data_IF_453296521540
#
_entry.id   IF_453296521540
#
_cell.length_a   1.000
_cell.length_b   1.000
_cell.length_c   1.000
_cell.angle_alpha   90.00
_cell.angle_beta   90.00
_cell.angle_gamma   90.00
#
_symmetry.space_group_name_H-M   'P 1'
#
loop_
_entity.id
_entity.type
_entity.pdbx_description
1 polymer ?
#
# COMPACT_ATOMS: atom_id res chain seq x y z
N UNK A 1 -48.77 25.24 -43.61
CA UNK A 1 -48.38 23.72 -43.06
C UNK A 1 -46.91 23.96 -42.65
N UNK A 2 -46.85 24.19 -41.76
CA UNK A 2 -45.28 24.27 -40.76
C UNK A 2 -44.76 22.66 -39.94
N UNK A 3 -44.23 21.96 -40.51
CA UNK A 3 -43.77 20.62 -39.84
C UNK A 3 -42.61 21.12 -38.50
N UNK A 4 -42.77 20.97 -37.52
CA UNK A 4 -42.35 21.00 -36.41
C UNK A 4 -41.08 20.02 -36.43
N UNK A 5 -39.87 19.60 -36.68
CA UNK A 5 -39.12 18.60 -36.37
C UNK A 5 -38.55 18.88 -34.67
N UNK A 6 -38.85 17.39 -33.93
CA UNK A 6 -39.04 17.06 -32.55
C UNK A 6 -37.71 16.56 -32.39
N UNK A 7 -36.57 17.12 -32.39
CA UNK A 7 -35.16 16.51 -32.17
C UNK A 7 -35.07 15.59 -30.84
N UNK A 8 -34.96 14.76 -30.32
CA UNK A 8 -35.37 13.49 -29.31
C UNK A 8 -33.60 13.52 -29.10
N UNK A 9 -33.07 13.77 -27.97
CA UNK A 9 -32.26 13.89 -26.99
C UNK A 9 -32.07 12.49 -26.48
N UNK A 10 -30.97 11.90 -27.00
CA UNK A 10 -30.80 10.74 -26.41
C UNK A 10 -29.57 10.74 -25.44
N UNK A 11 -30.14 10.92 -24.29
CA UNK A 11 -29.27 10.80 -22.87
C UNK A 11 -29.00 8.91 -23.10
N UNK A 12 -27.63 8.84 -23.23
CA UNK A 12 -26.77 8.06 -22.93
C UNK A 12 -26.56 7.93 -21.51
N UNK A 13 -27.06 7.06 -20.22
CA UNK A 13 -26.41 6.88 -19.40
C UNK A 13 -25.50 6.02 -19.42
N UNK A 14 -24.06 6.61 -19.18
CA UNK A 14 -22.76 6.08 -18.79
C UNK A 14 -23.06 5.42 -17.57
N UNK A 15 -23.01 4.11 -17.29
CA UNK A 15 -23.22 3.41 -16.07
C UNK A 15 -21.98 4.00 -15.43
N UNK A 16 -21.88 4.77 -13.97
CA UNK A 16 -20.90 5.34 -13.23
C UNK A 16 -20.08 3.76 -12.55
N UNK A 17 -18.87 3.65 -13.38
CA UNK A 17 -17.93 2.33 -13.03
C UNK A 17 -17.79 2.87 -11.75
N UNK A 18 -18.23 1.63 -11.07
CA UNK A 18 -17.59 1.96 -9.75
C UNK A 18 -15.84 1.79 -9.80
N UNK A 19 -15.61 2.94 -9.37
CA UNK A 19 -14.16 2.89 -9.22
C UNK A 19 -13.84 2.18 -7.68
N UNK A 20 -13.83 0.83 -7.23
CA UNK A 20 -13.66 0.70 -6.12
C UNK A 20 -12.74 1.18 -5.56
N UNK A 21 -12.74 2.02 -4.85
CA UNK A 21 -12.00 2.92 -3.98
C UNK A 21 -10.93 2.07 -3.10
N UNK A 22 -9.83 1.79 -3.23
CA UNK A 22 -8.85 0.91 -2.80
C UNK A 22 -8.41 1.05 -0.89
N UNK A 23 -8.13 0.50 -0.66
CA UNK A 23 -8.35 0.57 0.94
C UNK A 23 -7.27 0.99 1.02
N UNK A 24 -7.11 2.19 2.69
CA UNK A 24 -6.26 2.46 3.17
C UNK A 24 -6.31 2.32 4.31
N UNK A 25 -5.26 2.15 4.88
CA UNK A 25 -4.87 1.42 6.58
C UNK A 25 -5.46 2.24 7.47
N UNK A 26 -6.21 1.89 8.26
CA UNK A 26 -6.55 2.79 9.14
C UNK A 26 -5.98 3.22 10.21
N UNK A 27 -6.08 4.52 10.77
CA UNK A 27 -5.28 4.86 11.65
C UNK A 27 -6.23 6.33 12.21
N UNK A 28 -5.53 6.91 12.97
CA UNK A 28 -6.09 8.15 14.11
C UNK A 28 -4.79 8.76 13.68
N UNK A 29 -5.62 10.13 13.10
CA UNK A 29 -4.74 11.41 12.64
C UNK A 29 -4.86 12.08 14.44
N UNK A 30 -3.74 11.90 15.13
CA UNK A 30 -3.50 12.99 16.59
C UNK A 30 -3.17 14.29 16.03
N UNK A 31 -2.25 14.89 15.08
CA UNK A 31 -2.00 15.98 15.05
C UNK A 31 -2.21 16.01 12.90
N UNK A 32 -2.99 17.56 12.63
CA UNK A 32 -2.77 17.96 11.41
C UNK A 32 -2.77 19.38 10.92
N UNK A 33 -1.17 19.62 10.06
CA UNK A 33 -0.71 20.95 10.08
C UNK A 33 -1.07 21.19 8.56
N UNK A 34 -1.29 21.55 7.87
CA UNK A 34 -1.10 21.37 6.51
C UNK A 34 -1.24 20.04 5.85
N UNK A 35 0.26 19.39 4.69
CA UNK A 35 0.35 18.38 4.55
C UNK A 35 1.43 17.19 5.47
N UNK A 36 1.44 17.93 6.75
CA UNK A 36 1.88 17.18 7.90
C UNK A 36 1.04 16.84 8.64
N UNK A 37 0.95 15.32 8.75
CA UNK A 37 -0.15 14.39 10.35
C UNK A 37 1.53 14.06 10.88
N UNK A 38 1.07 13.87 12.52
CA UNK A 38 1.17 12.73 13.50
C UNK A 38 -0.27 11.48 13.14
N UNK A 39 0.27 10.24 12.76
CA UNK A 39 -0.55 9.13 12.91
C UNK A 39 -0.86 8.03 13.94
N UNK A 40 -1.41 7.82 14.68
CA UNK A 40 -1.29 6.29 15.39
C UNK A 40 -2.06 5.26 14.12
N UNK A 41 -0.93 4.18 14.17
CA UNK A 41 -1.30 2.87 13.38
C UNK A 41 -1.90 1.77 14.14
N UNK A 42 -3.13 1.28 14.14
CA UNK A 42 -2.86 -0.28 14.76
C UNK A 42 -1.82 -1.25 14.46
N UNK A 43 -2.11 -2.43 15.32
CA UNK A 43 -1.23 -3.40 14.48
C UNK A 43 -1.73 -3.56 12.76
N UNK A 44 -1.28 -4.13 11.61
CA UNK A 44 -1.83 -4.34 10.32
C UNK A 44 -1.40 -5.37 10.07
N UNK A 45 -1.92 -6.58 9.07
CA UNK A 45 -1.36 -7.61 8.76
C UNK A 45 -0.71 -7.15 6.99
N UNK A 46 0.71 -7.41 7.19
CA UNK A 46 1.50 -7.10 5.90
C UNK A 46 1.90 -8.43 5.26
N UNK A 47 2.03 -8.55 3.83
CA UNK A 47 3.06 -9.17 3.31
C UNK A 47 4.25 -8.25 2.93
N UNK A 48 5.22 -8.55 2.70
CA UNK A 48 6.77 -7.79 2.67
C UNK A 48 7.57 -8.93 1.88
N UNK A 49 8.41 -8.71 1.21
CA UNK A 49 9.50 -8.75 0.60
C UNK A 49 11.02 -8.11 1.09
N UNK A 50 12.14 -8.85 1.42
CA UNK A 50 13.21 -7.82 1.02
C UNK A 50 14.09 -8.12 -0.19
N UNK A 51 14.49 -7.27 -0.76
CA UNK A 51 14.98 -7.25 -2.35
C UNK A 51 16.45 -6.02 -2.28
N UNK A 52 17.39 -6.82 -3.17
CA UNK A 52 18.30 -5.98 -3.16
C UNK A 52 18.19 -4.79 -4.64
N UNK A 53 18.92 -3.60 -4.39
CA UNK A 53 19.54 -2.83 -5.77
C UNK A 53 19.01 -1.80 -4.97
N UNK A 54 19.00 -0.57 -6.22
CA UNK A 54 18.89 0.80 -6.21
C UNK A 54 17.20 1.13 -5.84
N UNK A 55 16.47 2.04 -5.35
CA UNK A 55 14.95 2.70 -5.03
C UNK A 55 14.24 2.37 -6.25
N UNK A 56 14.87 2.19 -7.61
CA UNK A 56 13.71 1.67 -8.21
C UNK A 56 13.22 0.65 -8.89
N UNK A 57 14.74 -0.41 -8.68
CA UNK A 57 15.12 -1.90 -8.85
C UNK A 57 14.19 -2.51 -8.10
N UNK A 58 14.49 -2.02 -6.82
CA UNK A 58 14.11 -2.38 -5.82
C UNK A 58 12.40 -2.68 -5.52
N UNK A 59 12.08 -1.43 -5.70
CA UNK A 59 10.74 -1.37 -5.82
C UNK A 59 9.80 -1.82 -6.97
N UNK A 60 10.26 -2.31 -7.97
CA UNK A 60 10.10 -3.38 -9.17
C UNK A 60 9.86 -4.59 -9.14
N UNK A 61 11.19 -5.21 -8.46
CA UNK A 61 11.18 -6.45 -8.02
C UNK A 61 10.38 -6.71 -6.80
N UNK A 62 9.97 -6.02 -5.62
CA UNK A 62 9.60 -6.06 -4.62
C UNK A 62 8.16 -6.56 -5.19
N UNK A 63 7.10 -5.09 -5.92
CA UNK A 63 5.63 -4.70 -6.29
C UNK A 63 5.69 -6.38 -7.44
N UNK A 64 6.56 -6.71 -8.09
CA UNK A 64 6.03 -7.88 -9.27
C UNK A 64 5.62 -8.99 -8.09
N UNK A 65 6.88 -9.53 -7.15
CA UNK A 65 6.77 -10.46 -6.07
C UNK A 65 5.62 -10.60 -4.89
N UNK A 66 5.09 -9.08 -4.53
CA UNK A 66 3.77 -8.96 -3.85
C UNK A 66 3.01 -8.92 -4.91
N UNK A 67 2.79 -8.71 -5.95
CA UNK A 67 1.80 -8.67 -7.07
C UNK A 67 1.44 -10.54 -7.52
N UNK A 68 2.21 -10.70 -7.71
CA UNK A 68 2.31 -12.15 -7.73
C UNK A 68 1.19 -13.23 -6.63
N UNK A 69 1.85 -12.83 -5.59
CA UNK A 69 1.23 -12.98 -3.95
C UNK A 69 -0.53 -12.80 -3.92
N UNK A 70 -0.64 -11.56 -4.37
CA UNK A 70 -2.14 -11.48 -4.32
C UNK A 70 -2.73 -11.24 -6.18
N UNK A 71 -2.08 -12.11 -6.67
CA UNK A 71 -3.04 -12.36 -7.92
C UNK A 71 -2.99 -13.71 -8.43
N UNK A 72 -2.55 -14.88 -7.41
CA UNK A 72 -2.67 -16.05 -7.27
C UNK A 72 -1.85 -16.80 -7.54
N UNK A 73 -0.15 -16.43 -6.75
CA UNK A 73 1.04 -17.45 -6.88
C UNK A 73 0.97 -17.35 -5.19
N UNK A 74 -0.25 -18.16 -4.72
CA UNK A 74 -0.63 -18.23 -3.69
C UNK A 74 -1.87 -19.58 -3.38
N UNK A 75 -1.19 -20.51 -2.22
CA UNK A 75 -2.47 -21.27 -1.83
C UNK A 75 -3.59 -20.89 -0.88
N UNK A 76 -4.69 -21.71 -1.24
CA UNK A 76 -6.02 -21.19 -0.15
C UNK A 76 -5.57 -21.67 1.20
N UNK A 77 -5.80 -21.40 2.44
CA UNK A 77 -5.60 -22.34 4.07
C UNK A 77 -6.95 -23.28 3.75
N UNK A 78 -6.66 -24.48 3.78
CA UNK A 78 -7.85 -25.10 3.96
C UNK A 78 -7.09 -26.10 5.83
N UNK A 79 -8.54 -25.64 6.42
CA UNK A 79 -8.42 -26.34 7.75
C UNK A 79 -8.92 -27.90 7.18
N UNK A 80 -7.79 -28.73 7.35
CA UNK A 80 -8.33 -30.43 7.20
C UNK A 80 -9.01 -31.03 8.03
N UNK A 81 -9.98 -30.65 8.08
CA UNK A 81 -10.47 -31.92 8.47
C UNK A 81 -10.33 -32.96 8.31
N UNK A 82 -9.58 -34.33 9.11
CA UNK A 82 -9.53 -35.52 8.22
C UNK A 82 -10.85 -36.30 8.24
N UNK A 83 -11.29 -36.54 6.19
CA UNK A 83 -12.41 -37.33 6.15
C UNK A 83 -11.92 -37.58 4.79
N UNK A 84 -11.40 -39.37 4.65
CA UNK A 84 -11.29 -39.44 3.10
C UNK A 84 -12.31 -39.41 2.37
N UNK A 85 -12.05 -39.20 0.84
CA UNK A 85 -11.18 -39.26 0.08
C UNK A 85 -10.78 -37.58 -0.32
N UNK A 86 -9.07 -37.50 -0.16
CA UNK A 86 -8.78 -36.01 -0.40
C UNK A 86 -8.38 -35.69 -1.68
N UNK A 87 -9.49 -35.44 -2.35
CA UNK A 87 -9.56 -34.54 -3.99
C UNK A 87 -8.59 -33.20 -3.56
N UNK A 88 -7.00 -32.89 -3.58
CA UNK A 88 -6.66 -31.52 -3.53
C UNK A 88 -6.78 -30.73 -4.92
N UNK A 89 -7.27 -30.07 -5.20
CA UNK A 89 -7.04 -28.91 -6.04
C UNK A 89 -6.69 -27.75 -5.33
N UNK A 90 -5.19 -27.33 -5.96
CA UNK A 90 -4.54 -25.93 -5.23
C UNK A 90 -5.61 -24.56 -5.79
N UNK A 91 -6.47 -24.28 -5.27
CA UNK A 91 -7.60 -23.56 -5.41
C UNK A 91 -6.65 -22.12 -4.73
N UNK A 92 -6.11 -21.43 -5.99
CA UNK A 92 -5.30 -20.13 -5.42
C UNK A 92 -6.53 -19.23 -5.07
N UNK A 93 -5.91 -17.65 -4.20
CA UNK A 93 -6.96 -17.22 -3.92
C UNK A 93 -6.35 -15.70 -4.73
N UNK A 94 -7.17 -14.75 -4.99
CA UNK A 94 -7.28 -13.24 -5.41
C UNK A 94 -7.25 -12.38 -4.08
N UNK A 95 -5.86 -11.78 -3.95
CA UNK A 95 -6.39 -10.69 -2.98
C UNK A 95 -6.90 -9.50 -3.11
N UNK A 96 -7.54 -8.43 -2.87
CA UNK A 96 -8.04 -7.45 -3.39
C UNK A 96 -6.26 -6.62 -3.20
N UNK A 97 -6.06 -5.54 -3.74
CA UNK A 97 -5.20 -4.50 -3.34
C UNK A 97 -5.32 -3.10 -2.72
N UNK A 98 -4.50 -3.00 -1.76
CA UNK A 98 -4.65 -1.65 -0.84
C UNK A 98 -3.44 -0.85 -1.11
N UNK A 99 -3.67 0.53 -0.88
CA UNK A 99 -2.73 0.92 -1.06
C UNK A 99 -2.15 1.78 0.47
N UNK A 100 -1.30 2.00 0.88
CA UNK A 100 0.16 2.34 0.03
C UNK A 100 1.16 0.74 0.05
N UNK A 101 1.58 1.15 -1.33
CA UNK A 101 3.12 0.23 -0.92
C UNK A 101 4.25 0.87 -0.34
N UNK A 102 4.30 0.90 0.56
CA UNK A 102 5.72 1.18 1.26
C UNK A 102 6.85 0.40 1.28
N UNK A 103 8.31 1.66 1.16
CA UNK A 103 9.23 0.68 0.86
C UNK A 103 9.76 1.83 2.00
N UNK A 104 10.53 0.45 2.62
CA UNK A 104 11.72 1.15 4.00
C UNK A 104 13.20 0.68 3.23
N UNK A 105 13.91 1.75 3.87
CA UNK A 105 15.62 1.00 4.03
C UNK A 105 15.52 0.28 4.84
N UNK A 106 16.38 -1.00 4.16
CA UNK A 106 17.08 -2.28 4.94
C UNK A 106 18.43 -1.99 5.43
N UNK A 107 19.01 -2.96 5.43
CA UNK A 107 20.42 -3.11 6.13
C UNK A 107 21.32 -2.77 4.48
N UNK A 108 22.27 -2.75 4.23
CA UNK A 108 23.51 -2.38 3.34
C UNK A 108 23.04 -2.18 2.00
N UNK A 109 22.14 -1.52 1.34
CA UNK A 109 21.58 -1.83 -0.19
C UNK A 109 20.53 -2.16 -0.46
N UNK A 110 19.70 -2.92 0.55
CA UNK A 110 18.52 -3.74 0.55
C UNK A 110 16.99 -2.67 0.79
N UNK A 111 16.52 -3.31 0.39
CA UNK A 111 14.94 -2.57 0.47
C UNK A 111 13.70 -3.65 1.10
N UNK A 112 12.99 -3.14 1.86
CA UNK A 112 11.85 -3.67 2.25
C UNK A 112 10.51 -3.25 1.58
N UNK A 113 9.94 -4.24 0.94
CA UNK A 113 9.09 -3.75 0.36
C UNK A 113 7.46 -4.10 0.43
N UNK A 114 6.99 -3.59 1.14
CA UNK A 114 5.63 -3.81 1.47
C UNK A 114 4.07 -3.41 1.36
N UNK A 115 3.43 -4.46 1.34
CA UNK A 115 1.79 -4.11 1.18
C UNK A 115 1.02 -4.25 2.40
N UNK A 116 0.40 -3.51 2.25
CA UNK A 116 -0.79 -3.74 3.81
C UNK A 116 -2.05 -4.94 3.48
N UNK A 117 -2.39 -5.27 3.80
CA UNK A 117 -3.49 -6.38 3.39
C UNK A 117 -4.80 -5.78 3.92
N UNK A 118 -5.58 -6.09 3.32
CA UNK A 118 -7.19 -5.42 3.57
C UNK A 118 -7.39 -6.07 4.46
N UNK A 119 -8.36 -5.14 5.88
CA UNK A 119 -8.65 -5.25 6.67
C UNK A 119 -9.48 -6.85 6.84
N UNK A 120 -10.42 -7.10 6.16
CA UNK A 120 -10.68 -8.28 6.35
C UNK A 120 -9.88 -9.61 6.33
N UNK A 121 -8.83 -9.45 6.25
CA UNK A 121 -7.49 -10.93 6.39
C UNK A 121 -6.54 -10.39 7.68
N UNK A 122 -6.39 -11.66 8.69
CA UNK A 122 -5.57 -12.14 9.62
C UNK A 122 -4.42 -13.34 9.18
N UNK A 123 -3.82 -13.37 9.59
CA UNK A 123 -2.84 -14.01 9.19
C UNK A 123 -2.95 -15.50 9.40
N UNK A 124 -4.03 -15.90 10.05
CA UNK A 124 -4.54 -17.10 9.92
C UNK A 124 -5.51 -17.37 8.39
N UNK A 125 -6.02 -16.60 8.03
CA UNK A 125 -6.65 -16.77 6.94
C UNK A 125 -6.52 -15.94 5.47
N UNK A 126 -4.97 -15.67 5.78
CA UNK A 126 -4.62 -15.12 4.61
C UNK A 126 -3.99 -16.46 4.00
N UNK A 127 -4.10 -16.73 2.79
CA UNK A 127 -3.56 -17.40 1.43
C UNK A 127 -1.87 -18.09 1.81
N UNK A 128 -1.57 -19.22 1.62
CA UNK A 128 -0.11 -19.12 2.09
C UNK A 128 0.46 -19.20 0.55
N UNK A 129 1.89 -18.23 0.77
CA UNK A 129 2.58 -17.73 -0.51
C UNK A 129 3.28 -18.80 -0.96
N UNK A 130 3.04 -19.14 -2.30
CA UNK A 130 4.12 -20.16 -3.05
C UNK A 130 5.29 -19.63 -3.03
N UNK A 131 5.82 -18.33 -2.97
CA UNK A 131 7.55 -17.85 -2.71
C UNK A 131 7.77 -17.94 -1.43
N UNK A 132 8.62 -18.13 -1.47
CA UNK A 132 9.40 -18.67 0.48
C UNK A 132 9.61 -16.90 0.33
N UNK A 133 9.87 -16.22 -0.43
CA UNK A 133 11.10 -14.52 0.30
C UNK A 133 9.24 -13.94 0.08
N UNK A 134 8.52 -13.82 0.27
CA UNK A 134 6.75 -13.37 0.85
C UNK A 134 6.54 -13.86 1.84
N UNK A 135 6.83 -12.63 3.01
CA UNK A 135 6.80 -13.18 4.56
C UNK A 135 5.18 -12.44 4.72
N UNK A 136 4.59 -12.94 5.89
CA UNK A 136 3.33 -12.12 6.06
C UNK A 136 3.66 -12.24 7.61
N UNK A 137 2.92 -11.01 7.90
CA UNK A 137 3.27 -10.65 9.78
C UNK A 137 2.21 -9.56 10.06
N UNK A 138 2.02 -9.65 11.51
CA UNK A 138 1.37 -8.04 11.80
C UNK A 138 2.46 -7.61 12.26
N UNK A 139 2.69 -6.08 11.78
CA UNK A 139 3.33 -5.18 12.29
C UNK A 139 2.49 -5.17 14.26
N UNK A 140 3.45 -4.27 14.52
CA UNK A 140 3.56 -3.42 15.74
C UNK A 140 2.37 -2.49 15.66
N UNK A 141 1.64 -1.86 16.87
CA UNK A 141 1.05 -0.62 16.77
C UNK A 141 2.36 0.50 16.92
N UNK A 142 2.11 1.28 16.05
CA UNK A 142 3.24 2.29 15.80
C UNK A 142 2.68 3.51 15.54
N UNK A 143 3.31 4.71 15.75
CA UNK A 143 3.35 6.34 15.76
C UNK A 143 3.79 6.78 14.50
N UNK A 144 3.33 7.29 13.39
CA UNK A 144 3.92 8.03 12.67
C UNK A 144 4.02 9.46 12.17
N UNK A 145 5.12 10.16 12.08
CA UNK A 145 4.61 11.23 11.28
C UNK A 145 4.82 11.44 9.92
N UNK A 146 4.15 11.67 9.18
CA UNK A 146 3.75 11.60 7.62
C UNK A 146 3.71 13.14 6.64
N UNK A 147 4.63 13.91 5.87
CA UNK A 147 4.13 14.45 4.84
C UNK A 147 3.76 13.86 3.48
N UNK A 148 3.01 14.74 3.51
CA UNK A 148 2.16 13.97 2.04
C UNK A 148 2.89 15.19 1.02
N UNK A 149 2.88 14.41 -0.60
CA UNK A 149 3.05 15.30 -1.53
C UNK A 149 2.61 14.45 -3.06
N UNK A 150 2.62 15.36 -3.88
CA UNK A 150 2.24 14.96 -4.97
C UNK A 150 3.68 14.63 -6.13
N UNK A 151 3.38 14.23 -6.79
CA UNK A 151 4.50 14.03 -8.20
C UNK A 151 5.03 13.01 -8.23
N UNK A 152 6.23 12.60 -9.23
CA UNK A 152 6.92 10.97 -9.34
C UNK A 152 7.72 10.49 -8.34
N UNK A 153 7.96 11.34 -7.63
CA UNK A 153 8.31 10.50 -6.16
C UNK A 153 9.64 10.37 -6.46
N UNK A 154 10.93 10.69 -7.52
CA UNK A 154 12.09 10.57 -7.72
C UNK A 154 13.12 10.36 -6.21
N UNK A 155 14.18 10.43 -6.67
CA UNK A 155 14.62 9.93 -5.25
C UNK A 155 15.72 11.45 -4.78
N UNK A 156 15.72 12.52 -5.54
CA UNK A 156 15.67 13.63 -5.23
C UNK A 156 14.72 13.94 -4.77
N UNK A 157 13.70 14.14 -4.86
CA UNK A 157 12.59 14.87 -4.45
C UNK A 157 11.75 14.14 -3.27
N UNK A 158 12.10 12.36 -3.39
CA UNK A 158 11.79 11.70 -1.89
C UNK A 158 13.25 12.34 -0.44
N UNK A 159 14.12 12.57 -1.17
CA UNK A 159 15.20 13.34 -0.49
C UNK A 159 15.00 14.42 0.00
N UNK A 160 14.54 15.26 -0.78
CA UNK A 160 14.01 16.62 -0.10
C UNK A 160 12.66 16.88 1.10
N UNK A 161 11.73 15.98 0.49
CA UNK A 161 10.58 15.32 1.58
C UNK A 161 11.04 14.94 2.71
N UNK A 162 11.72 14.20 2.78
CA UNK A 162 12.21 13.25 3.56
C UNK A 162 13.12 14.23 4.87
N UNK A 163 13.70 15.25 4.21
CA UNK A 163 14.75 16.25 5.19
C UNK A 163 13.59 17.09 5.47
N UNK A 164 12.86 17.51 4.85
CA UNK A 164 11.43 18.45 5.28
C UNK A 164 11.00 17.60 6.47
N UNK A 165 11.01 16.15 6.33
CA UNK A 165 9.65 15.93 7.96
C UNK A 165 10.43 15.84 9.18
N UNK A 166 12.16 15.12 8.86
CA UNK A 166 12.84 15.28 9.56
C UNK A 166 13.21 16.57 10.32
N UNK A 167 13.41 17.38 9.79
CA UNK A 167 13.22 19.33 10.39
C UNK A 167 12.10 19.68 10.88
N UNK A 168 10.52 19.16 10.49
CA UNK A 168 9.38 19.13 11.30
C UNK A 168 9.45 18.28 12.82
N UNK A 169 10.15 16.96 12.70
CA UNK A 169 9.83 16.46 13.70
C UNK A 169 10.96 16.86 14.57
N UNK A 170 12.17 17.49 14.19
CA UNK A 170 13.17 17.82 14.77
C UNK A 170 12.37 19.34 15.76
N UNK A 171 11.53 20.31 15.31
CA UNK A 171 10.88 21.40 15.92
C UNK A 171 9.98 21.13 16.64
N UNK A 172 9.24 20.19 16.70
CA UNK A 172 8.00 19.56 17.17
C UNK A 172 8.65 18.51 18.71
N UNK A 173 9.94 18.42 18.57
CA UNK A 173 10.81 17.67 19.63
C UNK A 173 10.12 16.06 19.51
N UNK A 174 9.98 15.59 18.41
CA UNK A 174 9.56 14.35 18.40
C UNK A 174 10.66 13.00 18.37
N UNK A 175 10.68 11.99 19.00
CA UNK A 175 11.94 11.10 18.97
C UNK A 175 11.67 10.45 17.73
N UNK A 176 12.40 10.23 16.82
CA UNK A 176 12.56 9.79 15.46
C UNK A 176 13.34 8.34 16.14
N UNK A 177 12.55 6.86 15.81
CA UNK A 177 12.96 6.00 16.16
C UNK A 177 13.21 4.80 14.62
N UNK A 178 12.76 5.18 13.24
CA UNK A 178 13.28 4.31 12.30
C UNK A 178 13.20 5.01 11.39
N UNK A 179 13.70 4.58 10.21
CA UNK A 179 14.14 5.11 8.69
C UNK A 179 13.25 5.32 8.17
N UNK A 180 13.28 6.99 7.42
CA UNK A 180 11.88 7.11 6.47
C UNK A 180 11.62 6.33 5.99
N UNK A 181 10.39 6.14 5.15
CA UNK A 181 9.74 5.19 4.52
C UNK A 181 9.03 6.25 3.24
N UNK A 182 8.84 5.10 2.63
CA UNK A 182 8.01 5.95 0.91
C UNK A 182 6.43 5.17 1.15
N UNK A 183 5.78 6.14 0.84
CA UNK A 183 4.34 5.30 0.72
C UNK A 183 3.60 5.54 -1.08
N UNK A 184 3.32 5.06 -1.43
CA UNK A 184 2.84 5.62 -2.76
C UNK A 184 1.39 5.16 -2.86
N UNK A 185 0.19 5.41 -3.18
CA UNK A 185 -0.92 4.98 -3.30
C UNK A 185 -2.21 5.44 -4.80
N UNK A 186 -1.12 5.56 -5.86
CA UNK A 186 -1.85 5.30 -6.66
C UNK A 186 -1.21 4.63 -7.72
N UNK A 187 -1.30 3.87 -8.89
CA UNK A 187 -0.93 2.87 -10.06
C UNK A 187 -0.35 3.82 -10.72
N UNK A 188 0.78 3.07 -11.75
CA UNK A 188 1.95 3.84 -12.19
C UNK A 188 0.80 4.51 -13.61
N UNK A 189 -0.07 4.66 -14.27
CA UNK A 189 -0.78 5.53 -15.19
C UNK A 189 -1.70 6.57 -14.62
N UNK A 190 -1.65 6.79 -13.46
CA UNK A 190 -2.04 7.86 -12.26
C UNK A 190 -1.37 8.80 -12.85
N UNK A 191 -1.87 10.76 -13.68
CA UNK A 191 -1.22 11.42 -14.16
C UNK A 191 -0.51 11.73 -12.42
N UNK A 192 0.84 12.38 -13.13
CA UNK A 192 1.91 12.31 -12.27
C UNK A 192 1.51 14.03 -10.82
N UNK A 193 0.63 14.90 -11.17
CA UNK A 193 0.82 16.10 -10.10
C UNK A 193 -0.98 15.34 -9.69
N UNK A 194 -1.84 14.22 -9.89
CA UNK A 194 -2.68 13.75 -9.08
C UNK A 194 -2.34 12.96 -8.18
N UNK A 195 -1.08 12.07 -8.30
CA UNK A 195 -0.76 11.36 -7.64
C UNK A 195 -0.59 11.62 -6.13
N UNK A 196 -0.77 10.78 -4.77
CA UNK A 196 -0.12 10.89 -3.57
C UNK A 196 0.37 9.89 -3.35
N UNK A 197 1.87 10.69 -2.78
CA UNK A 197 3.12 10.16 -1.86
C UNK A 197 2.62 10.63 -0.83
N UNK A 198 3.65 9.77 0.40
CA UNK A 198 4.11 10.36 1.76
C UNK A 198 5.50 9.59 1.40
N UNK A 199 6.18 10.45 2.43
CA UNK A 199 7.03 10.35 3.11
C UNK A 199 6.94 10.28 4.55
N UNK A 200 7.12 8.62 4.86
CA UNK A 200 6.97 8.44 6.59
C UNK A 200 7.62 8.27 7.41
N UNK A 201 7.98 8.66 8.80
CA UNK A 201 9.10 8.12 9.95
C UNK A 201 8.31 7.94 10.80
N UNK A 202 8.87 6.81 11.35
CA UNK A 202 8.14 6.15 12.69
C UNK A 202 8.71 7.11 13.84
N UNK A 203 8.32 7.52 15.26
CA UNK A 203 8.29 8.63 16.29
C UNK A 203 8.18 7.71 17.46
N UNK A 204 8.54 8.08 18.45
CA UNK A 204 8.13 7.69 19.82
C UNK A 204 6.29 7.67 20.27
N UNK A 205 6.10 7.38 20.89
CA UNK A 205 4.55 7.86 21.26
C UNK A 205 4.92 8.44 22.60
#
# INVERSE_FOLDING_TARGET
>A
MKHALLLGLLMVAVPAGYAMAVETPPHKTVVRDGDYEVRDYPALVVAEVTVEGDQKAAANKGFRLLGGYIFGDNRKRQDIAMTAPVTQQPASEKIAMTAPVARVPGAAGTWVVRFTMPSQWTLQTLPVPDNPAVILRNTEPARFEVLRFSGLARPADVGERSAELLAWAKARKLRVTGPVSLAQYNPPWTPWFMRRNEVMVEVAR
#
